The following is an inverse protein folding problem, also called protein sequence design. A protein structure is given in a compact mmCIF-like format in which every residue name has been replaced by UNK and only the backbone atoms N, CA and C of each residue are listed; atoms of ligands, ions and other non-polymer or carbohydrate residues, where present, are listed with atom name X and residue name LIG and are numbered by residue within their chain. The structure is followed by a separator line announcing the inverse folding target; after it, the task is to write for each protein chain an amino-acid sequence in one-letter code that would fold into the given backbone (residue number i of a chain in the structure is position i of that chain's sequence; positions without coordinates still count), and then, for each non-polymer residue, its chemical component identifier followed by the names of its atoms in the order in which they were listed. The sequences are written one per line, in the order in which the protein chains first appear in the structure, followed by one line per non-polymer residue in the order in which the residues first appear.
data_IF_846892162565
#
_entry.id   IF_846892162565
#
_cell.length_a   1.000
_cell.length_b   1.000
_cell.length_c   1.000
_cell.angle_alpha   90.00
_cell.angle_beta   90.00
_cell.angle_gamma   90.00
#
_symmetry.space_group_name_H-M   'P 1'
#
loop_
_entity.id
_entity.type
_entity.pdbx_description
1 polymer ?
#
# COMPACT_ATOMS: atom_id res chain seq x y z
N UNK A 1 0.76 -6.24 -14.49
CA UNK A 1 2.20 -6.17 -13.18
C UNK A 1 2.35 -4.79 -13.30
N UNK A 2 1.86 -3.79 -12.14
CA UNK A 2 2.97 -2.37 -11.56
C UNK A 2 3.75 -2.19 -10.77
N UNK A 3 4.77 -1.44 -11.30
CA UNK A 3 6.06 -1.11 -10.46
C UNK A 3 5.96 0.21 -10.00
N UNK A 4 6.37 0.78 -8.56
CA UNK A 4 7.06 1.92 -8.11
C UNK A 4 8.15 2.13 -7.62
N UNK A 5 8.93 2.42 -7.42
CA UNK A 5 10.39 2.93 -6.49
C UNK A 5 9.20 3.43 -4.93
N UNK A 6 9.92 2.98 -3.90
CA UNK A 6 10.05 3.30 -2.27
C UNK A 6 10.74 4.50 -2.21
N UNK A 7 10.12 5.18 -0.85
CA UNK A 7 11.36 6.45 -0.78
C UNK A 7 12.67 6.37 -0.65
N UNK A 8 13.12 4.79 -0.78
CA UNK A 8 14.38 4.58 -0.91
C UNK A 8 15.00 4.05 -1.92
N UNK A 9 13.70 4.28 -3.32
CA UNK A 9 14.64 3.91 -4.49
C UNK A 9 14.96 2.46 -4.66
N UNK A 10 13.73 1.43 -3.99
CA UNK A 10 14.19 0.36 -4.26
C UNK A 10 12.40 -0.35 -5.16
N UNK A 11 12.99 -0.30 -6.35
CA UNK A 11 11.68 -1.02 -7.10
C UNK A 11 10.92 -1.83 -6.46
N UNK A 12 9.64 -1.93 -5.81
CA UNK A 12 8.28 -2.70 -5.63
C UNK A 12 7.53 -2.78 -6.78
N UNK A 13 7.08 -4.03 -7.22
CA UNK A 13 6.20 -4.81 -7.88
C UNK A 13 5.34 -5.30 -7.17
N UNK A 14 3.91 -5.06 -7.48
CA UNK A 14 2.84 -5.32 -7.02
C UNK A 14 2.11 -5.93 -8.81
N UNK A 15 2.29 -7.52 -8.48
CA UNK A 15 1.80 -8.30 -9.33
C UNK A 15 0.28 -8.84 -9.74
N UNK A 16 -0.35 -9.04 -10.73
CA UNK A 16 -1.73 -9.23 -10.77
C UNK A 16 -2.13 -10.00 -9.74
N UNK A 17 -1.59 -11.51 -9.54
CA UNK A 17 -1.80 -12.69 -8.76
C UNK A 17 -1.65 -12.02 -6.85
N UNK A 18 -0.77 -11.10 -6.67
CA UNK A 18 -1.01 -10.51 -5.13
C UNK A 18 -2.24 -9.59 -5.19
N UNK A 19 -2.20 -8.79 -6.21
CA UNK A 19 -3.74 -7.74 -6.25
C UNK A 19 -4.87 -9.26 -6.35
N UNK A 20 -4.95 -10.24 -6.81
CA UNK A 20 -5.86 -10.66 -6.78
C UNK A 20 -5.81 -11.32 -5.18
N UNK A 21 -4.74 -11.90 -4.86
CA UNK A 21 -4.67 -12.22 -3.73
C UNK A 21 -5.40 -11.52 -2.12
N UNK A 22 -5.00 -10.25 -2.65
CA UNK A 22 -5.44 -9.34 -1.60
C UNK A 22 -7.04 -8.71 -1.93
N UNK A 23 -7.07 -9.00 -2.51
CA UNK A 23 -8.36 -8.30 -3.06
C UNK A 23 -9.67 -9.59 -3.02
N UNK A 24 -9.38 -10.70 -2.97
CA UNK A 24 -10.17 -11.81 -2.80
C UNK A 24 -10.54 -12.12 -1.49
N UNK A 25 -9.87 -11.72 -0.62
CA UNK A 25 -9.62 -11.46 1.33
C UNK A 25 -10.15 -10.35 1.54
N UNK A 26 -9.65 -8.84 1.16
CA UNK A 26 -10.24 -7.69 1.55
C UNK A 26 -10.88 -6.88 0.06
N UNK A 27 -12.15 -7.52 -0.17
CA UNK A 27 -12.74 -6.85 -1.39
C UNK A 27 -13.19 -5.03 -1.40
N UNK A 28 -12.96 -4.61 -0.21
CA UNK A 28 -13.03 -3.31 -0.01
C UNK A 28 -11.53 -3.06 -0.83
N UNK A 29 -10.81 -3.29 -1.13
CA UNK A 29 -9.52 -2.80 -1.87
C UNK A 29 -9.83 -2.85 -3.03
N UNK A 30 -10.78 -3.43 -3.26
CA UNK A 30 -10.58 -3.12 -5.01
C UNK A 30 -10.22 -2.05 -6.17
N UNK A 31 -10.60 -0.98 -5.21
CA UNK A 31 -10.54 0.26 -5.80
C UNK A 31 -9.29 1.22 -5.61
N UNK A 32 -8.71 0.71 -4.63
CA UNK A 32 -7.54 1.01 -4.04
C UNK A 32 -6.06 0.95 -4.44
N UNK A 33 -6.19 0.04 -5.80
CA UNK A 33 -4.78 -0.44 -6.43
C UNK A 33 -4.08 1.11 -6.12
N UNK A 34 -4.34 2.14 -6.74
CA UNK A 34 -3.74 3.15 -6.68
C UNK A 34 -3.16 4.35 -5.27
N UNK A 35 -3.78 4.06 -4.31
CA UNK A 35 -3.19 4.36 -3.21
C UNK A 35 -2.70 3.71 -2.78
N UNK A 36 -2.48 2.21 -2.61
CA UNK A 36 -1.44 1.56 -2.33
C UNK A 36 -0.46 1.48 -3.05
N UNK A 37 -0.16 1.88 -4.15
CA UNK A 37 0.67 2.49 -5.00
C UNK A 37 1.36 3.98 -4.43
N UNK A 38 0.66 4.58 -4.02
CA UNK A 38 0.90 6.29 -3.58
C UNK A 38 1.50 6.38 -2.45
N UNK A 39 1.28 5.23 -1.38
CA UNK A 39 1.60 4.67 0.06
C UNK A 39 2.96 4.64 0.25
N UNK A 40 3.28 3.43 -0.66
CA UNK A 40 4.25 3.10 -1.00
C UNK A 40 5.38 4.09 -1.51
N UNK A 41 5.00 5.06 -2.84
CA UNK A 41 6.10 6.26 -3.25
C UNK A 41 6.33 7.40 -2.28
N UNK A 42 4.95 7.69 -1.92
CA UNK A 42 5.30 8.67 -1.38
C UNK A 42 4.37 8.55 0.25
N UNK A 43 4.63 7.79 1.24
CA UNK A 43 4.35 8.02 2.53
C UNK A 43 4.46 8.90 3.33
N UNK A 44 3.54 9.31 4.39
CA UNK A 44 3.71 10.54 4.92
C UNK A 44 4.35 10.10 6.04
N UNK A 45 4.23 8.61 6.71
CA UNK A 45 4.97 7.84 7.77
C UNK A 45 5.41 6.77 7.48
N UNK A 46 7.05 6.39 7.52
CA UNK A 46 7.64 5.48 7.22
C UNK A 46 7.95 4.64 9.10
N UNK A 47 7.53 3.72 9.49
CA UNK A 47 7.43 2.99 10.68
C UNK A 47 8.54 1.70 10.24
N UNK A 48 8.96 1.49 11.78
CA UNK A 48 9.90 -0.17 11.70
C UNK A 48 8.71 -0.96 12.40
N UNK A 49 8.21 -2.18 11.22
CA UNK A 49 7.96 -3.26 12.20
C UNK A 49 8.41 -4.05 12.93
N UNK A 50 7.69 -5.22 13.68
CA UNK A 50 8.47 -5.70 14.19
C UNK A 50 9.80 -6.80 14.17
N UNK A 51 9.36 -6.71 12.69
CA UNK A 51 10.79 -8.05 12.17
C UNK A 51 11.58 -7.09 11.01
N UNK A 52 11.79 -6.00 10.99
CA UNK A 52 12.29 -5.29 10.80
C UNK A 52 12.17 -4.71 9.04
N UNK A 53 10.45 -5.03 8.95
CA UNK A 53 10.09 -4.17 7.88
C UNK A 53 9.77 -3.21 7.73
N UNK A 54 9.83 -2.29 6.87
CA UNK A 54 9.02 -0.55 6.71
C UNK A 54 8.25 -0.93 6.16
N UNK A 55 7.10 -0.05 6.67
CA UNK A 55 5.55 0.00 6.98
C UNK A 55 5.33 1.69 6.46
N UNK A 56 5.26 1.63 5.04
CA UNK A 56 4.56 2.73 4.70
C UNK A 56 3.21 3.23 4.97
N UNK A 57 2.92 4.56 5.28
CA UNK A 57 1.59 4.80 6.05
C UNK A 57 1.36 6.23 5.47
N UNK A 58 0.01 6.11 4.89
CA UNK A 58 -0.56 7.39 4.57
C UNK A 58 -1.89 8.02 5.06
N UNK A 59 -2.70 8.66 5.01
CA UNK A 59 -3.37 8.95 5.54
C UNK A 59 -4.41 9.66 4.07
N UNK A 60 -5.53 8.81 4.47
CA UNK A 60 -7.05 9.11 3.44
C UNK A 60 -8.16 9.41 3.73
N UNK A 61 -8.90 10.73 3.62
CA UNK A 61 -9.80 11.12 4.31
C UNK A 61 -10.86 10.49 3.35
N UNK A 62 -10.81 9.50 2.14
CA UNK A 62 -11.72 8.87 1.52
C UNK A 62 -11.36 7.47 1.51
N UNK A 63 -12.23 6.31 1.91
CA UNK A 63 -11.70 5.07 1.31
C UNK A 63 -13.07 4.17 1.00
N UNK A 64 -13.58 3.55 0.24
CA UNK A 64 -14.56 2.28 0.37
C UNK A 64 -15.15 2.41 1.68
N UNK A 65 -14.20 2.68 2.66
CA UNK A 65 -15.03 1.71 4.17
C UNK A 65 -14.89 3.19 5.34
N UNK A 66 -13.79 4.58 5.29
CA UNK A 66 -13.87 5.84 5.92
C UNK A 66 -12.76 6.32 5.41
N UNK A 67 -12.53 7.50 6.25
CA UNK A 67 -11.34 8.10 6.24
C UNK A 67 -10.34 6.94 7.12
N UNK A 68 -9.50 7.07 6.84
CA UNK A 68 -8.43 5.79 7.31
C UNK A 68 -6.55 5.99 7.00
N UNK A 69 -6.16 5.39 8.15
CA UNK A 69 -4.63 5.09 7.64
C UNK A 69 -4.24 3.53 5.98
N UNK A 70 -3.87 4.00 5.29
CA UNK A 70 -3.43 2.84 4.66
C UNK A 70 -1.82 2.54 5.29
N UNK A 71 -2.11 1.00 5.46
CA UNK A 71 -0.43 0.84 5.83
C UNK A 71 0.00 -0.34 4.32
N UNK A 72 1.25 -0.19 4.02
CA UNK A 72 2.07 -0.94 3.06
C UNK A 72 3.13 -1.33 3.86
N UNK A 73 3.75 -3.36 3.47
CA UNK A 73 4.45 -3.58 4.21
C UNK A 73 5.19 -4.23 2.94
#
# INVERSE_FOLDING_TARGET
MLTVNSQNNVPIRLTEERWQHLTKRHPEMKTQQAEVLATVSAPEIIQAGDSGELLAIRFYPQTPLSSKFLVVA
#
